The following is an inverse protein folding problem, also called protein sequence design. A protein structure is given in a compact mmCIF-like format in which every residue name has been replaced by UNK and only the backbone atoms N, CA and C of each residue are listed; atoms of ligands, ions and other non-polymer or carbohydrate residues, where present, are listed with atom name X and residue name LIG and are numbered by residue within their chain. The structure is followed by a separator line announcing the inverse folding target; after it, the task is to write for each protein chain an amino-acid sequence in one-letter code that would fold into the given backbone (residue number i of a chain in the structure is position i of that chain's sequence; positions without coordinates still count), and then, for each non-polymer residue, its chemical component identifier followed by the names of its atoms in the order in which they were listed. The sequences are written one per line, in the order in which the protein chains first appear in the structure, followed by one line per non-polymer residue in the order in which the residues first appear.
data_IF_342957305559
#
_entry.id   IF_342957305559
#
_cell.length_a   1.000
_cell.length_b   1.000
_cell.length_c   1.000
_cell.angle_alpha   90.00
_cell.angle_beta   90.00
_cell.angle_gamma   90.00
#
_symmetry.space_group_name_H-M   'P 1'
#
loop_
_entity.id
_entity.type
_entity.pdbx_description
1 polymer ?
#
# COMPACT_ATOMS: atom_id res chain seq x y z
N UNK A 1 -34.94 -9.47 13.05
CA UNK A 1 -34.08 -10.82 12.61
C UNK A 1 -33.18 -10.29 11.44
N UNK A 2 -31.93 -10.00 11.43
CA UNK A 2 -31.39 -9.73 10.78
C UNK A 2 -31.55 -8.60 9.57
N UNK A 3 -31.28 -7.25 9.93
CA UNK A 3 -30.58 -6.10 9.01
C UNK A 3 -30.01 -6.71 8.34
N UNK A 4 -29.51 -6.38 7.39
CA UNK A 4 -28.25 -6.62 6.06
C UNK A 4 -27.79 -5.75 6.15
N UNK A 5 -26.56 -4.68 6.54
CA UNK A 5 -26.41 -3.91 5.98
C UNK A 5 -25.12 -4.14 5.53
N UNK A 6 -25.30 -3.76 3.99
CA UNK A 6 -24.39 -4.13 2.89
C UNK A 6 -23.71 -2.90 2.98
N UNK A 7 -22.92 -1.74 3.65
CA UNK A 7 -22.01 -0.82 3.55
C UNK A 7 -20.64 -0.92 3.54
N UNK A 8 -19.69 -1.81 3.05
CA UNK A 8 -18.65 -1.66 2.63
C UNK A 8 -17.85 -0.09 2.05
N UNK A 9 -18.21 0.95 3.10
CA UNK A 9 -17.69 2.60 3.25
C UNK A 9 -16.46 2.18 3.63
N UNK A 10 -15.62 1.98 2.38
CA UNK A 10 -13.94 1.70 2.77
C UNK A 10 -13.28 3.45 3.30
N UNK A 11 -13.57 3.66 4.42
CA UNK A 11 -12.86 4.89 4.62
C UNK A 11 -11.29 4.55 4.61
N UNK A 12 -11.08 4.74 3.97
CA UNK A 12 -9.30 5.06 3.35
C UNK A 12 -9.46 6.66 3.79
N UNK A 13 -9.89 7.58 4.59
CA UNK A 13 -9.66 8.78 4.94
C UNK A 13 -8.89 9.34 6.50
N UNK A 14 -7.58 9.06 5.99
CA UNK A 14 -6.94 10.22 7.09
C UNK A 14 -5.74 10.71 6.65
N UNK A 15 -5.64 12.16 6.75
CA UNK A 15 -4.86 13.05 6.76
C UNK A 15 -3.43 12.78 6.72
N UNK A 16 -2.77 13.68 5.62
CA UNK A 16 -1.59 13.61 5.51
C UNK A 16 -0.34 13.80 6.77
N UNK A 17 -0.36 13.02 7.40
CA UNK A 17 0.70 12.75 8.14
C UNK A 17 1.04 11.26 7.56
N UNK A 18 2.32 11.25 7.61
CA UNK A 18 2.94 10.00 6.61
C UNK A 18 2.48 9.06 8.21
N UNK A 19 1.94 8.63 8.48
CA UNK A 19 1.76 7.63 9.49
C UNK A 19 3.01 6.43 9.51
N UNK A 20 3.13 5.62 10.38
CA UNK A 20 4.42 5.20 10.04
C UNK A 20 4.22 3.68 9.06
N UNK A 21 2.95 3.28 8.73
CA UNK A 21 2.93 2.14 8.01
C UNK A 21 2.70 3.10 6.62
N UNK A 22 2.71 4.27 6.26
CA UNK A 22 2.53 4.82 4.72
C UNK A 22 4.25 5.03 4.74
N UNK A 23 5.12 5.27 5.70
CA UNK A 23 6.70 5.85 5.85
C UNK A 23 7.26 4.55 5.37
N UNK A 24 6.77 3.12 5.88
CA UNK A 24 7.07 1.72 5.62
C UNK A 24 7.42 1.38 4.34
N UNK A 25 6.22 1.60 3.50
CA UNK A 25 5.91 1.11 2.26
C UNK A 25 6.75 2.24 1.29
N UNK A 26 7.16 3.53 1.50
CA UNK A 26 7.57 3.93 0.57
C UNK A 26 9.15 4.06 0.74
N UNK A 27 9.64 3.73 1.29
CA UNK A 27 10.78 2.75 1.53
C UNK A 27 11.67 2.33 0.56
N UNK A 28 13.08 2.93 -0.40
CA UNK A 28 13.54 2.60 -1.17
C UNK A 28 14.12 0.86 -0.81
N UNK A 29 14.11 0.39 0.26
CA UNK A 29 14.55 -1.02 1.19
C UNK A 29 13.52 -2.06 0.80
N UNK A 30 12.20 -1.00 1.08
CA UNK A 30 10.82 -2.22 1.00
C UNK A 30 9.95 -1.94 -0.12
N UNK A 31 10.40 -1.12 -1.48
CA UNK A 31 9.70 -0.62 -2.92
C UNK A 31 10.52 -0.37 -3.48
N UNK A 32 10.08 -0.71 -4.81
CA UNK A 32 10.88 0.06 -5.91
C UNK A 32 10.09 0.84 -6.76
N UNK A 33 10.44 1.99 -7.15
CA UNK A 33 9.55 3.03 -7.91
C UNK A 33 10.00 2.52 -9.08
N UNK A 34 8.72 2.55 -9.47
CA UNK A 34 8.64 1.75 -11.57
C UNK A 34 8.97 2.97 -12.61
N UNK A 35 10.10 2.68 -12.91
CA UNK A 35 10.56 3.33 -14.29
C UNK A 35 9.42 3.74 -15.24
N UNK A 36 8.48 3.31 -15.54
CA UNK A 36 7.98 3.24 -16.38
C UNK A 36 6.52 4.55 -16.50
N UNK A 37 6.64 5.28 -17.88
CA UNK A 37 5.57 6.15 -17.86
C UNK A 37 4.12 5.46 -17.78
N UNK A 38 4.05 4.91 -18.04
CA UNK A 38 2.59 4.07 -17.94
C UNK A 38 2.23 3.33 -16.68
N UNK A 39 3.38 3.47 -15.76
CA UNK A 39 3.42 3.10 -14.06
C UNK A 39 2.61 4.26 -13.68
N UNK A 40 1.56 4.90 -13.69
CA UNK A 40 1.30 6.37 -12.21
C UNK A 40 -0.02 5.91 -12.50
N UNK A 41 -0.56 5.89 -11.12
CA UNK A 41 -1.96 6.13 -10.66
C UNK A 41 -2.62 7.62 -10.45
N UNK A 42 -3.41 8.07 -10.62
CA UNK A 42 -4.05 9.83 -10.21
C UNK A 42 -5.00 9.38 -9.28
N UNK A 43 -4.70 9.38 -7.71
CA UNK A 43 -5.56 9.54 -6.52
C UNK A 43 -6.26 10.99 -6.45
N UNK A 44 -7.54 10.90 -5.78
CA UNK A 44 -8.18 12.03 -5.44
C UNK A 44 -8.21 11.78 -4.02
N UNK A 45 -7.12 13.08 -3.18
CA UNK A 45 -7.56 13.34 -2.05
C UNK A 45 -8.78 13.85 -1.54
N UNK A 46 -9.15 13.41 -0.13
CA UNK A 46 -10.71 14.28 0.31
C UNK A 46 -10.54 15.47 0.15
N UNK A 47 -9.37 16.45 -0.12
CA UNK A 47 -9.87 17.99 -0.14
C UNK A 47 -9.94 17.94 -1.68
N UNK A 48 -10.19 16.96 -2.60
CA UNK A 48 -10.40 17.29 -4.09
C UNK A 48 -9.07 18.04 -4.52
N UNK A 49 -8.02 17.55 -4.19
CA UNK A 49 -6.88 17.57 -4.26
C UNK A 49 -6.33 16.10 -5.66
N UNK A 50 -5.65 16.58 -6.61
CA UNK A 50 -5.49 15.67 -7.71
C UNK A 50 -3.81 15.08 -7.56
N UNK A 51 -3.51 14.26 -7.01
CA UNK A 51 -2.18 14.06 -7.04
C UNK A 51 -1.82 12.01 -7.78
N UNK A 52 -1.12 13.00 -8.46
CA UNK A 52 -0.32 11.74 -8.88
C UNK A 52 1.02 10.74 -8.47
N UNK A 53 1.23 10.12 -8.29
CA UNK A 53 1.39 8.82 -7.89
C UNK A 53 2.27 7.76 -9.13
N UNK A 54 3.95 7.82 -9.16
CA UNK A 54 4.65 6.45 -9.42
C UNK A 54 3.94 5.28 -8.68
N UNK A 55 3.46 4.40 -9.79
CA UNK A 55 3.53 3.12 -8.63
C UNK A 55 5.25 2.85 -8.17
N UNK A 56 4.82 1.98 -7.29
CA UNK A 56 5.88 1.28 -6.22
C UNK A 56 5.90 -0.08 -6.15
N UNK A 57 6.60 -1.27 -6.82
CA UNK A 57 6.79 -2.29 -6.52
C UNK A 57 7.38 -3.21 -5.21
N UNK A 58 6.89 -3.79 -4.85
CA UNK A 58 7.28 -4.47 -2.99
C UNK A 58 8.41 -5.55 -3.71
N UNK A 59 9.57 -5.61 -2.82
CA UNK A 59 10.03 -6.56 -3.01
C UNK A 59 9.73 -7.31 -2.57
N UNK A 60 9.28 -7.60 -1.14
CA UNK A 60 8.60 -9.17 -0.72
C UNK A 60 7.26 -9.37 -0.90
N UNK A 61 6.88 -10.32 -0.46
CA UNK A 61 5.23 -10.57 -0.12
C UNK A 61 4.76 -9.82 1.12
N UNK A 62 3.64 -9.54 1.28
CA UNK A 62 2.58 -8.55 1.95
C UNK A 62 3.20 -9.75 3.16
N UNK A 63 3.36 -10.89 3.60
CA UNK A 63 3.53 -11.48 4.95
C UNK A 63 4.79 -11.05 5.25
N UNK A 64 5.94 -11.36 4.58
CA UNK A 64 7.16 -11.01 5.01
C UNK A 64 7.28 -9.34 5.19
N UNK A 65 6.87 -8.65 4.19
CA UNK A 65 6.84 -7.08 4.91
C UNK A 65 6.40 -6.96 6.20
N UNK A 66 4.90 -7.42 6.11
CA UNK A 66 4.28 -7.60 7.68
C UNK A 66 5.03 -8.35 9.12
N UNK A 67 5.86 -8.86 8.61
CA UNK A 67 7.22 -9.47 9.68
C UNK A 67 8.27 -8.53 9.95
N UNK A 68 8.63 -7.92 8.82
CA UNK A 68 9.93 -6.67 9.41
C UNK A 68 8.81 -5.82 9.72
N UNK A 69 7.75 -5.55 9.21
CA UNK A 69 7.19 -4.08 10.13
C UNK A 69 6.98 -4.37 11.53
N UNK A 70 6.66 -5.58 12.12
CA UNK A 70 6.56 -5.85 13.78
C UNK A 70 7.71 -6.20 14.07
N UNK A 71 8.90 -6.32 13.45
CA UNK A 71 9.89 -6.52 14.34
C UNK A 71 10.45 -4.86 14.52
N UNK A 72 10.84 -4.29 13.57
CA UNK A 72 10.77 -2.49 13.35
C UNK A 72 9.68 -1.79 14.65
N UNK A 73 8.94 -2.30 14.69
CA UNK A 73 7.80 -1.64 15.34
C UNK A 73 7.00 -2.65 16.56
N UNK A 74 7.98 -3.08 17.48
CA UNK A 74 7.36 -4.09 18.36
C UNK A 74 6.57 -3.37 19.30
N UNK A 75 5.95 -2.18 19.48
CA UNK A 75 5.56 -1.28 20.28
C UNK A 75 4.10 -1.51 19.61
N UNK A 76 3.39 -1.41 18.09
CA UNK A 76 2.53 -1.40 17.46
C UNK A 76 1.66 -2.63 17.24
N UNK A 77 0.90 -2.55 17.95
CA UNK A 77 -0.02 -4.04 17.69
C UNK A 77 -1.33 -3.53 16.44
N UNK A 78 -0.60 -4.21 15.29
CA UNK A 78 -1.19 -4.47 14.25
C UNK A 78 -1.20 -5.51 13.65
N UNK A 79 -3.31 -5.56 12.92
CA UNK A 79 -3.30 -7.01 12.35
C UNK A 79 -2.74 -7.23 10.86
N UNK A 80 -2.17 -8.24 10.28
CA UNK A 80 -2.08 -8.31 9.02
C UNK A 80 -2.91 -7.84 8.04
N UNK A 81 -4.13 -8.42 8.60
CA UNK A 81 -5.26 -8.18 7.46
C UNK A 81 -5.40 -6.70 7.16
N UNK A 82 -5.10 -5.68 8.76
CA UNK A 82 -4.88 -4.44 8.46
C UNK A 82 -3.92 -3.92 8.07
N UNK A 83 -3.18 -4.42 7.92
CA UNK A 83 -2.14 -3.73 7.77
C UNK A 83 -1.97 -3.88 5.87
N UNK A 84 -2.37 -4.90 5.53
CA UNK A 84 -2.46 -5.62 3.85
C UNK A 84 -3.80 -4.15 3.38
N UNK A 85 -4.54 -3.81 4.08
CA UNK A 85 -5.90 -2.72 3.70
C UNK A 85 -4.86 -1.16 3.77
N UNK A 86 -4.26 -0.77 4.60
CA UNK A 86 -3.55 0.02 4.99
C UNK A 86 -2.50 0.29 3.75
N UNK A 87 -1.99 -0.63 3.18
CA UNK A 87 -1.20 -0.28 2.61
C UNK A 87 -1.95 0.76 1.11
N UNK A 88 -0.71 1.54 0.79
CA UNK A 88 -1.47 2.77 -0.26
C UNK A 88 -2.24 2.02 -1.70
N UNK A 89 -2.41 2.34 -2.39
CA UNK A 89 -3.17 2.26 -4.20
C UNK A 89 -1.66 1.76 -5.10
N UNK A 90 -1.04 3.14 -4.84
CA UNK A 90 0.06 3.17 -5.40
C UNK A 90 1.52 2.01 -5.22
N UNK A 91 1.67 1.45 -4.23
CA UNK A 91 2.05 0.12 -3.85
C UNK A 91 1.77 -1.39 -4.00
N UNK A 92 2.57 -2.14 -5.49
CA UNK A 92 1.91 -3.25 -5.89
C UNK A 92 2.41 -4.47 -5.72
N UNK A 93 1.93 -5.23 -4.86
CA UNK A 93 2.98 -6.23 -5.06
C UNK A 93 3.40 -6.99 -6.04
N UNK A 94 4.50 -8.30 -6.33
CA UNK A 94 4.91 -8.32 -7.32
C UNK A 94 3.62 -9.44 -8.07
N UNK A 95 3.21 -10.11 -7.17
CA UNK A 95 1.96 -11.36 -7.85
C UNK A 95 0.98 -10.26 -8.57
N UNK A 96 1.23 -8.91 -8.56
CA UNK A 96 -0.18 -8.52 -9.19
C UNK A 96 0.23 -8.26 -10.90
N UNK A 97 1.96 -8.22 -11.06
CA UNK A 97 2.28 -7.89 -12.24
C UNK A 97 2.70 -9.69 -13.40
N UNK A 98 1.91 -10.70 -12.45
CA UNK A 98 2.39 -11.71 -13.45
C UNK A 98 1.76 -12.07 -14.49
N UNK A 99 2.03 -11.39 -15.22
CA UNK A 99 1.19 -11.48 -16.78
C UNK A 99 2.16 -11.30 -17.68
N UNK A 100 3.34 -10.17 -17.15
CA UNK A 100 3.65 -9.61 -18.47
C UNK A 100 5.22 -9.26 -18.22
N UNK A 101 6.31 -9.35 -17.20
CA UNK A 101 7.29 -8.99 -16.86
C UNK A 101 8.57 -9.54 -16.40
N UNK A 102 9.10 -10.10 -16.41
CA UNK A 102 10.60 -10.54 -15.92
C UNK A 102 11.42 -9.07 -15.20
N UNK A 103 10.92 -9.19 -14.06
CA UNK A 103 11.51 -8.15 -13.05
C UNK A 103 12.68 -8.75 -12.95
N UNK A 104 13.93 -7.92 -13.90
CA UNK A 104 15.26 -8.24 -12.99
C UNK A 104 15.61 -6.96 -12.56
N UNK A 105 15.40 -7.02 -10.68
CA UNK A 105 15.84 -6.72 -9.89
C UNK A 105 17.29 -6.58 -9.87
#
# INVERSE_FOLDING_TARGET
MHNRHTATRLYVCTSITPTGHYIFYIRDDISYQLPGKGDTIIAKDDLGNITTYRKRLLFYNLCENYELFTEENKNVNLNRSVFAVLRPPFVVPQASLAHRICVYL
#
